data_IF_773138232636
#
_entry.id   IF_773138232636
#
_cell.length_a   1.000
_cell.length_b   1.000
_cell.length_c   1.000
_cell.angle_alpha   90.00
_cell.angle_beta   90.00
_cell.angle_gamma   90.00
#
_symmetry.space_group_name_H-M   'P 1'
#
loop_
_entity.id
_entity.type
_entity.pdbx_description
1 polymer ?
#
# COMPACT_ATOMS: atom_id res chain seq x y z
N UNK A 1 22.15 21.78 56.07
CA UNK A 1 23.12 21.94 54.77
C UNK A 1 23.22 20.11 54.13
N UNK A 2 23.36 19.56 55.45
CA UNK A 2 23.61 18.56 54.72
C UNK A 2 21.82 17.73 54.24
N UNK A 3 20.92 17.96 55.11
CA UNK A 3 19.37 17.32 54.43
C UNK A 3 18.78 18.14 53.41
N UNK A 4 19.40 18.99 53.16
CA UNK A 4 18.77 20.19 51.76
C UNK A 4 19.61 19.44 50.37
N UNK A 5 20.85 19.35 50.42
CA UNK A 5 21.71 18.40 49.46
C UNK A 5 21.09 16.76 48.98
N UNK A 6 20.91 16.25 49.85
CA UNK A 6 20.29 14.64 50.03
C UNK A 6 18.94 14.96 49.23
N UNK A 7 17.58 15.90 49.33
CA UNK A 7 16.53 16.23 48.89
C UNK A 7 16.84 16.89 47.55
N UNK A 8 17.79 17.54 47.07
CA UNK A 8 18.37 17.58 45.50
C UNK A 8 18.89 16.77 44.96
N UNK A 9 19.61 15.85 45.51
CA UNK A 9 20.42 14.95 44.83
C UNK A 9 18.93 13.61 44.23
N UNK A 10 17.65 13.29 45.35
CA UNK A 10 16.78 12.86 44.92
C UNK A 10 15.42 13.29 43.80
N UNK A 11 15.52 14.77 43.92
CA UNK A 11 14.52 15.28 42.99
C UNK A 11 15.58 15.32 41.35
N UNK A 12 16.88 15.75 41.78
CA UNK A 12 17.36 14.80 40.05
C UNK A 12 17.39 14.12 39.77
N UNK A 13 17.62 12.80 40.31
CA UNK A 13 17.35 11.18 40.35
C UNK A 13 16.11 11.17 39.70
N UNK A 14 14.71 11.64 40.15
CA UNK A 14 13.36 11.16 39.88
C UNK A 14 13.46 12.06 38.62
N UNK A 15 14.19 13.20 38.60
CA UNK A 15 13.79 14.15 37.41
C UNK A 15 14.77 13.51 36.24
N UNK A 16 15.23 12.66 36.02
CA UNK A 16 16.12 11.99 35.26
C UNK A 16 15.38 10.78 35.30
N UNK A 17 15.36 9.96 36.09
CA UNK A 17 14.28 8.46 35.83
C UNK A 17 12.76 8.94 35.33
N UNK A 18 12.23 9.89 35.13
CA UNK A 18 10.92 10.18 34.38
C UNK A 18 11.29 10.81 33.36
N UNK A 19 12.36 11.43 33.01
CA UNK A 19 12.67 12.01 31.61
C UNK A 19 13.17 10.67 30.66
N UNK A 20 13.56 9.80 31.06
CA UNK A 20 13.99 7.99 30.51
C UNK A 20 12.97 7.45 30.21
N UNK A 21 11.45 7.88 30.89
CA UNK A 21 10.56 7.04 30.72
C UNK A 21 9.79 7.61 29.26
N UNK A 22 9.83 8.76 29.12
CA UNK A 22 9.65 9.75 28.01
C UNK A 22 10.28 9.55 26.23
N UNK A 23 11.73 8.72 26.58
CA UNK A 23 12.79 8.68 25.68
C UNK A 23 11.76 6.77 24.53
N UNK A 24 10.85 6.88 25.07
CA UNK A 24 10.39 5.50 24.32
C UNK A 24 9.11 5.81 23.45
N UNK A 25 9.34 6.87 22.82
CA UNK A 25 8.81 7.02 21.25
C UNK A 25 9.05 6.06 20.18
N UNK A 26 8.39 4.68 19.92
CA UNK A 26 8.61 3.09 19.37
C UNK A 26 8.31 4.25 18.21
N UNK A 27 9.22 4.63 17.46
CA UNK A 27 9.78 4.87 15.95
C UNK A 27 9.72 3.53 15.36
N UNK A 28 8.27 3.21 14.95
CA UNK A 28 7.88 2.14 14.11
C UNK A 28 8.64 2.43 12.50
N UNK A 29 9.37 1.91 12.46
CA UNK A 29 9.85 2.96 10.75
C UNK A 29 8.74 1.64 9.61
N UNK A 30 8.17 2.73 8.65
CA UNK A 30 7.30 1.90 8.07
C UNK A 30 8.50 1.48 7.05
N UNK A 31 7.67 0.17 6.19
CA UNK A 31 8.37 -0.29 5.10
C UNK A 31 9.08 0.30 4.17
N UNK A 32 10.45 -0.22 3.52
CA UNK A 32 11.20 0.63 2.32
C UNK A 32 10.88 -0.25 1.43
N UNK A 33 11.13 0.62 0.20
CA UNK A 33 10.70 0.03 -1.38
C UNK A 33 11.41 -1.21 -1.47
N UNK A 34 10.98 -1.75 -2.23
CA UNK A 34 11.76 -2.80 -2.60
C UNK A 34 12.43 -2.76 -3.88
N UNK A 35 13.80 -3.61 -4.51
CA UNK A 35 13.76 -3.40 -5.62
C UNK A 35 13.26 -3.38 -7.02
N UNK A 36 11.80 -3.86 -6.55
CA UNK A 36 10.80 -4.69 -7.61
C UNK A 36 10.04 -3.12 -7.16
N UNK A 37 9.87 -2.10 -6.98
CA UNK A 37 9.39 -1.24 -6.45
C UNK A 37 7.58 -1.04 -6.78
N UNK A 38 7.12 -1.61 -7.62
CA UNK A 38 6.10 -1.67 -7.79
C UNK A 38 4.89 -2.57 -7.39
N UNK A 39 5.65 -3.83 -6.75
CA UNK A 39 5.06 -4.58 -5.98
C UNK A 39 6.23 -5.29 -4.75
N UNK A 40 5.43 -4.95 -3.47
CA UNK A 40 6.24 -4.33 -2.29
C UNK A 40 5.20 -5.77 -1.18
N UNK A 41 5.72 -6.99 -1.66
CA UNK A 41 4.46 -8.28 -0.80
C UNK A 41 6.00 -8.92 0.46
N UNK A 42 5.50 -7.79 1.82
CA UNK A 42 6.05 -8.29 2.98
C UNK A 42 5.15 -9.32 3.54
N UNK A 43 4.09 -9.72 3.30
CA UNK A 43 3.30 -10.32 4.11
C UNK A 43 3.45 -11.78 3.97
N UNK A 44 3.92 -11.59 2.58
CA UNK A 44 3.73 -13.00 1.62
C UNK A 44 2.58 -13.56 0.93
N UNK A 45 1.63 -12.75 0.40
CA UNK A 45 0.49 -13.13 0.04
C UNK A 45 0.21 -13.31 -1.52
N UNK A 46 1.65 -12.76 -2.16
CA UNK A 46 0.82 -12.75 -3.91
C UNK A 46 2.02 -13.61 -4.11
N UNK A 47 1.07 -14.57 -4.87
CA UNK A 47 2.05 -15.58 -5.78
C UNK A 47 2.88 -14.98 -6.28
N UNK A 48 3.87 -15.41 -7.21
CA UNK A 48 4.69 -14.80 -8.25
C UNK A 48 4.25 -14.54 -9.68
N UNK A 49 3.65 -15.34 -10.27
CA UNK A 49 2.75 -14.63 -10.83
C UNK A 49 1.67 -13.41 -11.42
N UNK A 50 0.96 -13.43 -9.88
CA UNK A 50 0.36 -11.81 -9.42
C UNK A 50 1.91 -10.92 -9.74
N UNK A 51 2.61 -11.34 -8.92
CA UNK A 51 3.95 -10.41 -8.57
C UNK A 51 4.37 -9.75 -10.15
N UNK A 52 4.67 -11.18 -11.18
CA UNK A 52 5.09 -10.75 -12.25
C UNK A 52 4.23 -9.83 -13.23
N UNK A 53 2.80 -10.02 -13.40
CA UNK A 53 1.77 -9.48 -13.70
C UNK A 53 1.97 -8.24 -13.50
N UNK A 54 1.74 -7.60 -12.12
CA UNK A 54 2.03 -5.98 -11.45
C UNK A 54 2.94 -5.39 -12.12
N UNK A 55 4.36 -5.95 -12.15
CA UNK A 55 5.48 -5.32 -12.79
C UNK A 55 5.45 -5.42 -14.39
N UNK A 56 5.00 -6.04 -15.04
CA UNK A 56 5.27 -6.27 -16.39
C UNK A 56 4.17 -4.90 -17.07
N UNK A 57 3.00 -4.82 -16.32
CA UNK A 57 1.86 -4.09 -16.93
C UNK A 57 2.03 -2.59 -15.95
N UNK A 58 2.68 -2.42 -14.98
CA UNK A 58 3.08 -1.24 -14.26
C UNK A 58 4.29 -0.46 -15.22
N UNK A 59 5.05 -1.38 -15.86
CA UNK A 59 6.64 -0.90 -16.55
C UNK A 59 6.01 -0.11 -17.86
N UNK A 60 5.05 -0.62 -18.33
CA UNK A 60 4.45 -0.61 -19.79
C UNK A 60 3.44 0.69 -19.63
N UNK A 61 2.73 0.66 -18.60
CA UNK A 61 1.51 2.04 -18.05
C UNK A 61 2.63 2.89 -17.51
N UNK A 62 3.71 3.10 -16.75
CA UNK A 62 4.60 4.04 -16.25
C UNK A 62 5.78 4.48 -17.82
N UNK A 63 5.72 3.70 -18.46
CA UNK A 63 6.28 4.12 -19.47
C UNK A 63 5.69 5.31 -20.72
N UNK A 64 4.05 4.51 -20.83
CA UNK A 64 3.55 5.36 -21.93
C UNK A 64 3.10 6.78 -21.01
N UNK A 65 2.87 6.61 -19.75
CA UNK A 65 2.29 7.37 -19.04
C UNK A 65 2.84 8.60 -17.76
N UNK A 66 3.62 7.89 -17.50
CA UNK A 66 4.58 8.15 -16.30
C UNK A 66 3.90 7.81 -14.77
N UNK A 67 2.30 7.10 -14.91
CA UNK A 67 1.71 6.86 -13.78
C UNK A 67 2.46 5.57 -13.40
N UNK A 68 1.64 5.32 -12.18
CA UNK A 68 2.02 4.41 -11.50
C UNK A 68 1.40 3.76 -10.16
N UNK A 69 0.99 2.27 -10.39
CA UNK A 69 -0.08 1.70 -9.40
C UNK A 69 0.90 0.90 -8.50
N UNK A 70 1.26 1.42 -7.30
CA UNK A 70 2.04 0.61 -6.58
C UNK A 70 1.16 -0.36 -5.59
N UNK A 71 1.55 -2.15 -5.24
CA UNK A 71 0.89 -2.85 -4.40
C UNK A 71 1.88 -3.05 -3.04
N UNK A 72 1.16 -2.65 -2.22
CA UNK A 72 1.97 -2.83 -0.65
C UNK A 72 1.56 -4.20 0.05
N UNK A 73 2.30 -5.27 0.72
CA UNK A 73 1.13 -6.01 1.46
C UNK A 73 1.90 -5.92 2.74
N UNK A 74 1.30 -5.68 3.97
CA UNK A 74 2.46 -5.84 5.20
C UNK A 74 1.30 -6.73 6.25
N UNK A 75 2.57 -7.32 7.20
CA UNK A 75 2.00 -8.50 8.33
C UNK A 75 0.88 -7.43 8.97
N UNK A 76 1.13 -6.39 9.74
CA UNK A 76 0.54 -5.38 10.29
C UNK A 76 1.07 -3.99 10.08
N UNK A 77 -0.27 -2.78 11.03
CA UNK A 77 -0.12 -1.51 10.79
C UNK A 77 1.21 -0.81 11.92
N UNK A 78 1.60 -1.87 12.34
CA UNK A 78 2.10 -1.33 13.82
C UNK A 78 1.53 -0.49 14.69
N UNK A 79 0.41 -0.51 14.90
CA UNK A 79 -0.23 0.26 15.87
C UNK A 79 -0.88 1.31 15.42
N UNK A 80 -0.43 2.07 13.93
CA UNK A 80 -0.97 3.34 13.14
C UNK A 80 -2.31 2.86 12.51
N UNK A 81 -3.02 3.67 12.21
CA UNK A 81 -4.13 3.56 11.33
C UNK A 81 -3.72 3.36 10.10
N UNK A 82 -4.95 3.01 9.51
CA UNK A 82 -4.58 2.61 7.84
C UNK A 82 -4.31 3.52 7.02
N UNK A 83 -4.97 4.71 7.60
CA UNK A 83 -5.04 6.53 6.54
C UNK A 83 -3.67 6.86 7.14
N UNK A 84 -3.29 6.81 8.12
CA UNK A 84 -1.67 6.97 8.53
C UNK A 84 -0.85 6.56 7.81
N UNK A 85 -0.85 5.08 8.16
CA UNK A 85 0.27 4.08 7.16
C UNK A 85 0.23 4.65 5.61
N UNK A 86 -1.10 4.39 5.05
CA UNK A 86 -1.16 4.40 3.77
C UNK A 86 -0.29 5.79 3.15
N UNK A 87 -0.84 6.60 3.71
CA UNK A 87 -0.12 8.56 3.38
C UNK A 87 1.00 8.17 3.56
N UNK A 88 1.60 8.01 4.70
CA UNK A 88 3.39 7.72 5.30
C UNK A 88 3.79 7.39 3.63
N UNK A 89 3.46 5.69 3.42
CA UNK A 89 3.91 5.29 2.64
C UNK A 89 3.70 5.55 1.15
N UNK A 90 3.00 5.91 1.05
CA UNK A 90 2.80 6.92 -0.59
C UNK A 90 3.58 7.98 -0.53
N UNK A 91 4.02 8.38 0.45
CA UNK A 91 5.39 9.75 0.27
C UNK A 91 6.72 9.31 0.60
N UNK A 92 6.44 8.49 1.57
CA UNK A 92 8.22 7.80 1.83
C UNK A 92 8.90 6.98 0.20
N UNK A 93 7.75 6.57 -0.36
CA UNK A 93 8.20 5.90 -1.94
C UNK A 93 7.90 6.69 -2.92
N UNK A 94 7.40 7.98 -2.72
CA UNK A 94 7.45 8.77 -3.90
C UNK A 94 6.43 8.01 -4.73
N UNK A 95 5.26 7.87 -4.73
CA UNK A 95 4.15 6.99 -6.09
C UNK A 95 4.03 7.90 -6.57
N UNK A 96 3.92 7.71 -7.93
CA UNK A 96 3.73 8.71 -9.09
C UNK A 96 4.82 9.58 -9.41
N UNK A 97 4.94 10.25 -11.11
CA UNK A 97 5.06 11.11 -11.10
C UNK A 97 5.08 12.33 -10.48
N UNK A 98 6.27 13.31 -9.90
CA UNK A 98 6.65 14.56 -8.99
C UNK A 98 5.04 15.74 -10.02
N UNK A 99 5.38 15.91 -11.06
CA UNK A 99 4.64 17.05 -11.79
C UNK A 99 3.32 16.47 -12.06
N UNK A 100 2.99 15.32 -12.22
CA UNK A 100 1.69 14.95 -12.38
C UNK A 100 0.75 13.94 -11.29
N UNK A 101 1.63 14.10 -10.44
CA UNK A 101 0.99 13.20 -9.10
C UNK A 101 -0.22 12.17 -9.27
N UNK A 102 0.80 11.21 -10.51
CA UNK A 102 -0.34 10.35 -11.09
C UNK A 102 0.32 8.78 -10.54
N UNK A 103 -0.32 9.26 -8.81
CA UNK A 103 0.43 7.58 -8.15
C UNK A 103 -1.05 7.36 -8.07
N UNK A 104 -1.30 6.00 -7.63
CA UNK A 104 -2.14 5.11 -7.09
C UNK A 104 -1.40 3.86 -5.71
N UNK A 105 -1.47 3.72 -4.65
CA UNK A 105 -1.24 2.88 -3.86
C UNK A 105 -2.53 2.01 -3.28
N UNK A 106 -1.81 0.50 -3.46
CA UNK A 106 -3.13 -0.53 -2.85
C UNK A 106 -2.18 -1.26 -1.54
N UNK A 107 -2.41 -0.99 -0.45
CA UNK A 107 -2.39 -1.32 1.02
C UNK A 107 -3.33 -2.47 1.59
N UNK A 108 -2.59 -3.67 1.70
CA UNK A 108 -3.07 -5.03 2.29
C UNK A 108 -2.29 -4.69 3.56
N UNK A 109 -3.10 -4.82 4.93
CA UNK A 109 -2.49 -5.50 6.22
C UNK A 109 -3.39 -6.59 6.35
N UNK A 110 -2.25 -7.28 6.85
CA UNK A 110 -2.83 -9.04 6.44
C UNK A 110 -3.59 -9.37 7.96
N UNK A 111 -2.73 -9.09 9.18
CA UNK A 111 -3.12 -9.34 10.66
C UNK A 111 -4.26 -8.54 11.37
N UNK A 112 -4.36 -6.83 10.73
CA UNK A 112 -5.13 -6.37 10.91
C UNK A 112 -6.46 -6.46 9.89
N UNK A 113 -6.39 -7.10 9.21
CA UNK A 113 -7.77 -7.39 8.06
C UNK A 113 -8.15 -5.93 7.28
N UNK A 114 -7.52 -5.50 6.83
CA UNK A 114 -7.68 -4.09 6.31
C UNK A 114 -7.02 -4.30 5.01
N UNK A 115 -7.53 -3.20 4.40
CA UNK A 115 -7.49 -2.55 2.82
C UNK A 115 -7.50 -0.61 2.32
N UNK A 116 -6.76 -0.69 1.85
CA UNK A 116 -6.82 0.86 1.57
C UNK A 116 -5.99 1.02 -0.15
N UNK A 117 -6.78 2.20 -0.75
CA UNK A 117 -6.07 2.54 -1.82
C UNK A 117 -6.33 4.02 -1.31
N UNK A 118 -4.81 4.52 -2.01
CA UNK A 118 -4.35 6.08 -1.48
C UNK A 118 -4.55 6.22 -3.30
N UNK A 119 -5.11 7.47 -3.94
CA UNK A 119 -5.00 8.32 -4.77
C UNK A 119 -4.68 9.44 -4.63
N UNK A 120 -3.24 9.68 -5.96
CA UNK A 120 -2.54 10.97 -6.21
C UNK A 120 -3.40 11.79 -6.71
N UNK A 121 -3.49 13.14 -6.57
CA UNK A 121 -4.24 14.41 -7.01
C UNK A 121 -4.57 14.25 -8.44
N UNK A 122 -3.63 13.20 -9.22
CA UNK A 122 -3.43 13.29 -10.54
C UNK A 122 -4.48 12.20 -11.15
N UNK A 123 -4.80 11.43 -10.71
CA UNK A 123 -5.77 10.40 -10.69
C UNK A 123 -7.20 10.80 -10.31
N UNK A 124 -7.51 11.94 -9.50
CA UNK A 124 -8.79 11.88 -8.28
C UNK A 124 -9.95 11.95 -9.62
N UNK A 125 -9.47 12.41 -11.03
CA UNK A 125 -10.47 12.83 -12.23
C UNK A 125 -10.99 11.49 -12.60
N UNK A 126 -10.30 10.38 -12.49
CA UNK A 126 -10.90 9.41 -13.28
C UNK A 126 -11.39 8.67 -11.73
N UNK A 127 -10.74 8.54 -10.95
CA UNK A 127 -10.89 7.31 -9.67
C UNK A 127 -11.16 8.55 -8.44
N UNK A 128 -12.54 8.89 -8.47
CA UNK A 128 -12.93 10.02 -7.33
C UNK A 128 -13.12 8.47 -6.11
N UNK A 129 -13.16 8.99 -4.64
CA UNK A 129 -13.61 8.63 -4.07
C UNK A 129 -14.65 7.67 -3.97
N UNK A 130 -15.48 7.40 -4.77
CA UNK A 130 -16.97 7.08 -4.82
C UNK A 130 -17.03 5.89 -5.82
N UNK A 131 -16.09 5.94 -6.97
CA UNK A 131 -15.41 5.16 -7.69
C UNK A 131 -14.41 3.85 -7.09
N UNK A 132 -13.93 4.60 -6.45
CA UNK A 132 -12.58 4.18 -5.96
C UNK A 132 -13.12 3.03 -4.63
N UNK A 133 -14.12 3.16 -4.03
CA UNK A 133 -14.82 2.77 -2.99
C UNK A 133 -15.28 1.38 -4.33
N UNK A 134 -16.38 1.73 -4.63
CA UNK A 134 -16.87 0.60 -5.49
C UNK A 134 -15.98 -0.46 -6.34
N UNK A 135 -14.66 0.00 -6.54
CA UNK A 135 -14.14 -0.92 -7.32
C UNK A 135 -13.24 -1.93 -6.17
N UNK A 136 -13.09 -1.27 -4.78
CA UNK A 136 -12.60 -1.97 -3.87
C UNK A 136 -13.69 -3.04 -3.29
N UNK A 137 -15.14 -2.85 -3.09
CA UNK A 137 -15.95 -3.50 -2.81
C UNK A 137 -16.22 -4.81 -3.63
N UNK A 138 -16.07 -4.18 -4.90
CA UNK A 138 -16.59 -5.17 -6.49
C UNK A 138 -15.70 -6.55 -6.66
N UNK A 139 -14.07 -5.90 -6.90
CA UNK A 139 -13.23 -6.93 -6.89
C UNK A 139 -12.10 -7.16 -6.14
N UNK A 140 -11.97 -6.64 -4.94
CA UNK A 140 -10.87 -7.19 -3.87
C UNK A 140 -11.27 -7.53 -2.75
N UNK A 141 -12.40 -6.79 -1.82
CA UNK A 141 -13.34 -7.15 -0.70
C UNK A 141 -13.80 -8.47 -0.13
N UNK A 142 -14.67 -9.06 -1.22
CA UNK A 142 -15.19 -10.33 -1.48
C UNK A 142 -13.95 -10.96 -1.25
N UNK A 143 -12.82 -11.30 -1.70
CA UNK A 143 -12.00 -12.45 -1.83
C UNK A 143 -11.46 -12.19 -0.61
N UNK A 144 -10.45 -10.74 -0.50
CA UNK A 144 -10.38 -10.61 0.92
C UNK A 144 -10.99 -11.67 2.29
N UNK A 145 -12.13 -11.37 2.51
CA UNK A 145 -13.08 -12.27 3.12
C UNK A 145 -12.76 -13.85 3.00
N UNK A 146 -12.48 -14.08 1.98
CA UNK A 146 -12.30 -15.32 2.08
C UNK A 146 -11.59 -16.22 2.23
N UNK A 147 -10.19 -15.07 2.87
CA UNK A 147 -8.54 -15.23 2.55
C UNK A 147 -8.28 -15.28 1.26
N UNK A 148 -8.68 -14.99 0.32
CA UNK A 148 -8.05 -15.31 -1.54
C UNK A 148 -7.32 -13.68 -1.53
N UNK A 149 -6.17 -13.87 -1.20
CA UNK A 149 -5.49 -12.36 -0.80
C UNK A 149 -5.10 -12.06 -2.30
N UNK A 150 -4.43 -13.66 -3.12
CA UNK A 150 -3.64 -13.14 -4.36
C UNK A 150 -5.08 -12.37 -5.38
N UNK A 151 -6.07 -13.20 -5.33
CA UNK A 151 -6.73 -12.96 -6.06
C UNK A 151 -7.24 -11.68 -6.06
N UNK A 152 -7.68 -11.59 -4.86
CA UNK A 152 -8.22 -10.73 -4.44
C UNK A 152 -7.51 -8.70 -5.15
N UNK A 153 -6.50 -8.96 -4.91
CA UNK A 153 -5.17 -7.90 -4.71
C UNK A 153 -4.97 -7.83 -6.54
N UNK A 154 -4.63 -9.52 -7.18
CA UNK A 154 -4.37 -8.86 -8.90
C UNK A 154 -5.91 -8.25 -9.20
N UNK A 155 -7.15 -9.14 -8.95
CA UNK A 155 -8.81 -8.56 -10.09
C UNK A 155 -8.24 -6.56 -9.23
N UNK A 156 -8.69 -6.38 -8.25
CA UNK A 156 -8.78 -5.13 -7.86
C UNK A 156 -7.31 -4.12 -8.96
N UNK A 157 -6.51 -4.78 -8.36
CA UNK A 157 -5.10 -4.35 -9.30
C UNK A 157 -5.50 -4.07 -10.73
N UNK A 158 -6.18 -5.05 -11.54
CA UNK A 158 -6.47 -5.34 -12.99
C UNK A 158 -7.67 -4.07 -13.37
N UNK A 159 -8.18 -4.26 -12.31
CA UNK A 159 -9.44 -2.84 -12.22
C UNK A 159 -8.89 -1.48 -12.27
N UNK A 160 -8.12 -1.23 -11.23
CA UNK A 160 -7.99 -0.09 -11.53
C UNK A 160 -7.43 0.34 -12.80
N UNK A 161 -5.67 -0.55 -12.88
CA UNK A 161 -4.86 -0.31 -13.92
C UNK A 161 -5.94 -0.20 -15.41
N UNK A 162 -6.99 -0.87 -15.69
CA UNK A 162 -7.90 -0.86 -16.65
C UNK A 162 -8.43 0.98 -16.53
N UNK A 163 -9.25 1.05 -15.71
CA UNK A 163 -9.71 2.93 -15.22
C UNK A 163 -8.18 4.02 -15.97
N UNK A 164 -7.41 3.61 -15.22
CA UNK A 164 -6.06 4.48 -15.34
C UNK A 164 -5.45 4.87 -16.67
N UNK A 165 -5.73 3.50 -17.50
CA UNK A 165 -5.06 3.24 -18.89
C UNK A 165 -6.08 3.79 -19.83
N UNK A 166 -7.71 3.96 -19.12
CA UNK A 166 -8.55 4.79 -20.09
C UNK A 166 -8.29 6.11 -19.82
N UNK A 167 -8.26 6.58 -18.62
CA UNK A 167 -7.92 7.79 -18.74
C UNK A 167 -6.95 8.35 -19.57
N UNK A 168 -6.10 7.80 -19.35
CA UNK A 168 -4.54 8.18 -20.57
C UNK A 168 -4.63 7.59 -22.11
N UNK A 169 -6.09 6.89 -22.21
CA UNK A 169 -6.18 6.85 -23.92
C UNK A 169 -5.52 5.66 -24.32
N UNK A 170 -4.88 5.02 -23.57
CA UNK A 170 -3.90 3.95 -23.76
C UNK A 170 -4.59 2.10 -23.69
N UNK A 171 -3.73 1.06 -24.35
CA UNK A 171 -3.79 -0.06 -24.09
C UNK A 171 -2.87 -0.83 -23.38
N UNK A 172 -2.98 -1.29 -22.47
CA UNK A 172 -2.19 -2.27 -21.52
C UNK A 172 -2.12 -3.56 -22.07
N UNK A 173 -1.08 -4.07 -22.41
CA UNK A 173 -0.80 -5.49 -22.99
C UNK A 173 -1.17 -6.61 -21.56
N UNK A 174 -2.35 -7.09 -21.65
CA UNK A 174 -2.37 -7.89 -20.26
C UNK A 174 -2.82 -9.82 -21.07
N UNK A 175 -2.18 -10.36 -21.80
CA UNK A 175 -1.81 -11.40 -21.92
C UNK A 175 -2.03 -12.32 -21.06
N UNK A 176 -1.27 -12.85 -19.99
CA UNK A 176 -1.45 -13.27 -19.12
C UNK A 176 -3.06 -13.76 -18.18
N UNK A 177 -3.55 -12.38 -18.11
CA UNK A 177 -5.07 -12.23 -18.12
C UNK A 177 -6.24 -13.46 -18.84
N UNK A 178 -5.97 -13.17 -20.27
CA UNK A 178 -6.54 -14.13 -21.27
C UNK A 178 -6.46 -15.30 -21.16
N UNK A 179 -5.14 -16.11 -20.63
CA UNK A 179 -4.74 -17.31 -20.51
C UNK A 179 -5.40 -17.93 -19.34
N UNK A 180 -5.87 -17.08 -18.48
CA UNK A 180 -6.41 -17.76 -17.10
C UNK A 180 -7.99 -17.85 -17.66
N UNK A 181 -8.52 -16.53 -18.28
CA UNK A 181 -10.32 -16.59 -18.42
C UNK A 181 -10.69 -18.09 -19.28
N UNK A 182 -9.48 -18.46 -20.25
CA UNK A 182 -9.70 -19.58 -20.99
C UNK A 182 -9.70 -21.07 -20.03
N UNK A 183 -8.93 -20.65 -19.32
CA UNK A 183 -8.36 -22.23 -18.39
C UNK A 183 -10.40 -22.16 -17.43
N UNK A 184 -10.63 -20.90 -16.89
CA UNK A 184 -12.08 -21.27 -15.87
C UNK A 184 -12.91 -21.47 -17.36
N UNK A 185 -13.19 -21.25 -18.73
CA UNK A 185 -13.92 -21.36 -19.42
C UNK A 185 -14.16 -22.96 -19.88
N UNK A 186 -12.96 -23.73 -19.56
CA UNK A 186 -13.21 -24.77 -20.43
C UNK A 186 -13.66 -26.09 -19.13
N UNK A 187 -13.91 -25.66 -18.43
CA UNK A 187 -14.94 -26.03 -17.13
C UNK A 187 -16.31 -26.25 -16.73
N UNK A 188 -16.87 -26.54 -17.35
CA UNK A 188 -18.54 -25.93 -17.59
C UNK A 188 -19.32 -27.68 -18.32
#
# INVERSE_FOLDING_TARGET
>A
MLLLNKLKKVIICSAIFFSILFLNGSNYAIVSPTKDFYVNDYANLLSEETKKYILQTNQDLNQKTGAQIVVVTVKNLEGKSIEEYANQLFREFGIGDKEKNNGLLLLCSYEDRMFRVEVGYGLEGCLPDGKTGRLQDEYIIPYLRENKFDEGIRNGYSAFLGEVAEEYNITIDRREEATIKITSTQFV
#
